data_IF_095161555713
#
_entry.id   IF_095161555713
#
_cell.length_a   1.000
_cell.length_b   1.000
_cell.length_c   1.000
_cell.angle_alpha   90.00
_cell.angle_beta   90.00
_cell.angle_gamma   90.00
#
_symmetry.space_group_name_H-M   'P 1'
#
loop_
_entity.id
_entity.type
_entity.pdbx_description
1 polymer ?
#
# COMPACT_ATOMS: atom_id res chain seq x y z
N UNK A 1 -49.26 36.76 -11.74
CA UNK A 1 -48.62 37.55 -12.98
C UNK A 1 -47.33 37.00 -12.63
N UNK A 2 -46.84 35.89 -13.37
CA UNK A 2 -46.29 36.23 -14.57
C UNK A 2 -44.93 37.31 -14.31
N UNK A 3 -44.09 36.19 -14.70
CA UNK A 3 -43.53 35.32 -15.61
C UNK A 3 -41.82 35.39 -15.94
N UNK A 4 -41.26 34.22 -15.71
CA UNK A 4 -39.72 33.75 -16.75
C UNK A 4 -38.61 34.66 -17.20
N UNK A 5 -37.71 34.14 -16.83
CA UNK A 5 -36.45 34.03 -17.51
C UNK A 5 -35.91 32.53 -17.35
N UNK A 6 -35.77 31.46 -17.56
CA UNK A 6 -35.08 30.36 -17.11
C UNK A 6 -33.87 30.18 -18.11
N UNK A 7 -33.24 29.21 -17.56
CA UNK A 7 -32.01 28.17 -18.61
C UNK A 7 -30.66 29.30 -19.60
N UNK A 8 -29.04 28.85 -18.86
CA UNK A 8 -28.62 28.14 -19.57
C UNK A 8 -27.38 27.52 -18.74
N UNK A 9 -27.60 26.14 -18.43
CA UNK A 9 -26.91 25.14 -18.77
C UNK A 9 -25.31 25.20 -17.52
N UNK A 10 -24.77 24.23 -17.10
CA UNK A 10 -25.53 22.55 -16.63
C UNK A 10 -23.64 22.63 -15.25
N UNK A 11 -24.74 22.52 -14.43
CA UNK A 11 -23.96 21.67 -13.44
C UNK A 11 -24.22 20.13 -13.05
N UNK A 12 -23.98 18.87 -13.74
CA UNK A 12 -24.04 17.60 -12.48
C UNK A 12 -24.04 18.21 -11.29
N UNK A 13 -24.76 18.13 -10.40
CA UNK A 13 -24.62 17.95 -8.08
C UNK A 13 -24.93 16.61 -8.59
N UNK A 14 -23.98 15.88 -8.01
CA UNK A 14 -24.89 14.47 -7.90
C UNK A 14 -23.26 14.19 -6.13
N UNK A 15 -23.79 14.09 -5.70
CA UNK A 15 -23.32 13.63 -3.85
C UNK A 15 -23.52 11.37 -4.57
N UNK A 16 -21.88 11.34 -4.54
CA UNK A 16 -21.70 9.87 -4.39
C UNK A 16 -22.26 9.35 -3.13
N UNK A 17 -23.38 8.41 -3.27
CA UNK A 17 -23.97 7.42 -2.19
C UNK A 17 -22.98 6.54 -1.88
N UNK A 18 -22.87 5.81 -1.00
CA UNK A 18 -22.20 5.11 -0.33
C UNK A 18 -22.43 3.40 -1.19
N UNK A 19 -21.35 3.28 -1.79
CA UNK A 19 -21.66 1.97 -2.95
C UNK A 19 -19.93 0.98 -2.18
N UNK A 20 -20.22 0.01 -1.30
CA UNK A 20 -19.24 -0.70 -1.47
C UNK A 20 -18.45 -1.31 -3.08
N UNK A 21 -17.52 -0.88 -2.86
CA UNK A 21 -16.13 -1.43 -3.84
C UNK A 21 -14.96 -2.18 -3.95
N UNK A 22 -15.58 -3.38 -3.16
CA UNK A 22 -14.18 -4.76 -2.90
C UNK A 22 -13.20 -4.56 -4.17
N UNK A 23 -12.04 -4.18 -3.87
CA UNK A 23 -10.91 -4.68 -4.86
C UNK A 23 -9.76 -5.05 -4.26
N UNK A 24 -9.08 -5.74 -4.24
CA UNK A 24 -8.34 -6.53 -3.35
C UNK A 24 -6.83 -6.22 -3.08
N UNK A 25 -6.01 -6.36 -1.86
CA UNK A 25 -4.86 -5.82 -1.27
C UNK A 25 -4.46 -6.96 -2.44
N UNK A 26 -3.28 -6.94 -3.36
CA UNK A 26 -2.39 -7.35 -3.89
C UNK A 26 -0.96 -7.34 -3.76
N UNK A 27 -0.30 -8.49 -2.45
CA UNK A 27 0.74 -7.69 -2.09
C UNK A 27 1.90 -8.11 -3.23
N UNK A 28 2.78 -7.02 -3.15
CA UNK A 28 3.93 -7.43 -4.56
C UNK A 28 5.31 -7.87 -3.07
N UNK A 29 6.11 -8.68 -3.39
CA UNK A 29 7.04 -9.39 -2.85
C UNK A 29 8.19 -8.63 -3.93
N UNK A 30 8.71 -7.94 -3.47
CA UNK A 30 10.27 -7.52 -4.66
C UNK A 30 11.57 -8.34 -4.24
N UNK A 31 11.91 -9.10 -5.14
CA UNK A 31 13.04 -10.05 -4.73
C UNK A 31 14.19 -8.96 -5.01
N UNK A 32 14.83 -8.34 -4.02
CA UNK A 32 16.40 -7.92 -4.17
C UNK A 32 17.55 -8.93 -4.39
N UNK A 33 18.16 -8.85 -5.54
CA UNK A 33 19.67 -9.66 -6.18
C UNK A 33 20.62 -8.59 -5.68
N UNK A 34 21.39 -8.31 -5.12
CA UNK A 34 22.48 -7.80 -4.54
C UNK A 34 23.71 -8.26 -5.19
N UNK A 35 23.93 -7.09 -6.31
CA UNK A 35 25.44 -7.25 -7.37
C UNK A 35 26.64 -6.57 -5.93
N UNK A 36 27.46 -6.71 -5.72
CA UNK A 36 28.93 -6.75 -4.96
C UNK A 36 29.74 -6.03 -6.21
N UNK A 37 30.41 -5.39 -5.30
CA UNK A 37 31.98 -4.78 -5.72
C UNK A 37 32.00 -3.08 -5.52
N UNK A 38 33.32 -2.91 -4.86
CA UNK A 38 34.26 -2.88 -4.57
C UNK A 38 34.91 -2.17 -2.85
N UNK A 39 35.99 -3.07 -2.90
CA UNK A 39 36.45 -2.46 -0.62
C UNK A 39 36.93 -1.09 -1.04
N UNK A 40 37.35 -0.21 -0.34
CA UNK A 40 38.66 0.26 0.16
C UNK A 40 39.13 0.91 1.76
N UNK A 41 39.73 0.23 2.49
CA UNK A 41 40.03 1.19 3.91
C UNK A 41 39.69 0.02 5.01
N UNK A 42 40.63 -0.82 5.32
CA UNK A 42 41.01 -0.89 6.90
C UNK A 42 42.10 0.04 7.33
N UNK A 43 41.90 0.26 8.90
CA UNK A 43 42.36 -0.94 9.84
C UNK A 43 41.90 -0.48 11.46
N UNK A 44 41.88 -1.89 11.70
CA UNK A 44 41.99 -2.43 13.00
C UNK A 44 41.60 -1.84 14.31
N UNK A 45 40.47 -2.61 15.15
CA UNK A 45 40.60 -3.16 16.47
C UNK A 45 40.14 -4.38 16.51
N UNK A 46 41.03 -5.49 17.45
CA UNK A 46 41.01 -6.42 17.56
C UNK A 46 39.96 -6.58 18.72
N UNK A 47 39.23 -7.51 18.43
CA UNK A 47 38.75 -8.42 19.56
C UNK A 47 38.06 -9.57 19.80
N UNK A 48 39.14 -10.58 20.03
CA UNK A 48 39.26 -11.60 19.76
C UNK A 48 38.33 -12.38 21.11
N UNK A 49 37.60 -13.09 20.70
CA UNK A 49 36.44 -14.01 21.38
C UNK A 49 36.26 -15.31 20.59
N UNK A 50 37.45 -16.08 20.69
CA UNK A 50 37.44 -17.81 21.36
C UNK A 50 36.18 -18.14 21.55
N UNK A 51 36.37 -19.21 20.57
CA UNK A 51 36.04 -20.76 21.24
C UNK A 51 35.75 -20.91 22.72
N UNK A 52 35.18 -21.50 23.21
CA UNK A 52 34.41 -22.25 24.38
C UNK A 52 33.75 -22.98 23.92
N UNK A 53 33.79 -25.02 23.97
CA UNK A 53 33.31 -25.58 24.60
C UNK A 53 33.22 -25.19 26.18
N UNK A 54 31.58 -25.66 25.98
CA UNK A 54 31.91 -26.25 27.89
C UNK A 54 30.51 -26.58 28.10
N UNK A 55 29.48 -27.99 27.58
CA UNK A 55 29.35 -28.76 28.55
C UNK A 55 28.65 -28.70 29.59
N UNK A 56 27.26 -29.71 29.44
CA UNK A 56 26.01 -29.55 30.25
C UNK A 56 24.74 -30.49 29.97
N UNK A 57 25.19 -31.55 30.08
CA UNK A 57 23.84 -32.52 30.55
C UNK A 57 23.29 -33.05 29.36
N UNK A 58 23.62 -34.43 28.67
CA UNK A 58 22.83 -35.49 28.32
C UNK A 58 21.96 -35.95 29.30
N UNK A 59 20.65 -35.98 29.08
CA UNK A 59 20.17 -37.40 30.10
C UNK A 59 19.93 -38.17 29.07
N UNK A 60 20.82 -39.57 29.55
CA UNK A 60 20.93 -41.04 29.11
C UNK A 60 19.30 -41.50 29.48
N UNK A 61 19.31 -42.61 28.70
CA UNK A 61 18.34 -43.72 28.82
C UNK A 61 17.06 -43.53 27.33
N UNK A 62 17.16 -44.20 26.05
CA UNK A 62 17.38 -45.68 26.82
C UNK A 62 17.56 -45.69 24.83
N UNK A 63 18.39 -46.09 24.36
CA UNK A 63 18.73 -47.26 23.28
C UNK A 63 18.26 -48.32 23.52
N UNK A 64 17.03 -49.03 22.93
CA UNK A 64 16.92 -50.66 23.20
C UNK A 64 17.49 -51.05 21.91
N UNK A 65 18.16 -51.41 21.35
CA UNK A 65 18.76 -52.90 21.62
C UNK A 65 18.10 -53.28 20.27
N UNK A 66 18.21 -53.25 18.86
CA UNK A 66 17.91 -53.59 17.92
C UNK A 66 18.57 -55.42 17.72
N UNK A 67 19.56 -55.36 18.23
CA UNK A 67 20.37 -56.65 18.31
C UNK A 67 20.46 -57.96 19.58
N UNK A 68 18.89 -58.00 20.03
CA UNK A 68 18.87 -58.76 20.98
C UNK A 68 17.36 -60.31 20.43
N UNK A 69 17.46 -60.06 18.95
CA UNK A 69 16.27 -61.21 18.56
C UNK A 69 17.19 -62.27 17.80
N UNK A 70 18.80 -62.56 18.02
CA UNK A 70 19.22 -63.35 17.51
C UNK A 70 20.06 -64.33 18.37
N UNK A 71 19.85 -64.74 19.33
CA UNK A 71 20.46 -66.49 19.78
C UNK A 71 19.90 -66.92 21.45
N UNK A 72 19.40 -68.00 21.19
CA UNK A 72 19.30 -69.14 22.63
C UNK A 72 18.36 -68.87 23.72
N UNK A 73 17.45 -69.58 23.80
CA UNK A 73 16.89 -70.72 23.36
C UNK A 73 15.63 -71.55 23.28
N UNK A 74 15.60 -72.77 22.66
CA UNK A 74 13.78 -73.38 23.05
C UNK A 74 13.75 -74.26 24.01
N UNK A 75 12.52 -74.23 24.63
CA UNK A 75 11.72 -75.03 25.87
C UNK A 75 10.46 -75.27 25.38
N UNK A 76 10.87 -76.42 24.88
CA UNK A 76 10.03 -78.09 24.94
C UNK A 76 8.53 -77.72 24.23
N UNK A 77 8.29 -77.65 22.85
CA UNK A 77 6.85 -78.24 22.21
C UNK A 77 7.26 -79.94 22.82
N UNK A 78 6.53 -80.67 23.45
CA UNK A 78 6.84 -82.18 23.66
C UNK A 78 6.66 -82.53 22.34
N UNK A 79 7.37 -83.03 21.61
CA UNK A 79 7.97 -83.86 21.18
C UNK A 79 8.61 -85.14 21.44
N UNK A 80 6.98 -86.13 21.73
CA UNK A 80 7.54 -87.14 22.45
C UNK A 80 8.47 -88.02 21.23
N UNK A 81 9.27 -88.60 21.36
CA UNK A 81 9.95 -89.39 20.10
C UNK A 81 9.33 -90.75 20.13
N UNK A 82 9.14 -91.36 19.14
CA UNK A 82 8.59 -92.22 18.27
C UNK A 82 9.65 -93.11 18.10
N UNK A 83 9.94 -93.98 18.17
CA UNK A 83 11.33 -94.77 18.21
C UNK A 83 11.45 -94.96 17.03
N UNK A 84 12.07 -95.46 16.81
CA UNK A 84 13.16 -96.54 15.33
C UNK A 84 12.23 -97.62 15.62
N UNK A 85 11.34 -98.20 15.17
CA UNK A 85 10.92 -99.51 15.67
C UNK A 85 10.86 -99.95 13.97
N UNK A 86 11.73 -100.56 14.31
CA UNK A 86 12.06 -101.91 13.39
C UNK A 86 11.29 -103.18 12.97
N UNK A 87 10.50 -103.34 12.13
CA UNK A 87 9.57 -104.41 11.90
C UNK A 87 8.51 -104.20 12.06
N UNK A 88 7.21 -103.26 11.63
CA UNK A 88 5.90 -104.10 11.61
C UNK A 88 6.13 -105.40 10.86
N UNK A 89 6.55 -106.30 11.64
CA UNK A 89 5.70 -107.40 11.71
C UNK A 89 4.49 -107.72 10.76
N UNK A 90 4.52 -108.22 9.99
CA UNK A 90 3.45 -108.60 9.38
C UNK A 90 2.18 -109.26 10.66
N UNK A 91 1.76 -109.18 11.73
CA UNK A 91 0.66 -109.01 12.15
C UNK A 91 -0.64 -109.87 11.34
N UNK A 92 -0.30 -110.23 10.89
CA UNK A 92 -1.51 -111.48 10.68
C UNK A 92 -2.22 -111.21 12.11
N UNK A 93 -3.34 -110.80 11.96
CA UNK A 93 -4.54 -110.80 13.28
C UNK A 93 -4.21 -112.41 13.06
N UNK A 94 -4.08 -112.60 14.17
CA UNK A 94 -4.74 -114.48 14.41
C UNK A 94 -6.29 -114.09 14.51
N UNK A 95 -6.71 -114.16 13.56
CA UNK A 95 -8.04 -114.56 13.43
C UNK A 95 -8.20 -116.12 13.11
N UNK A 96 -7.67 -116.75 14.64
CA UNK A 96 -8.02 -118.21 14.98
C UNK A 96 -9.73 -118.04 14.66
N UNK A 97 -9.91 -117.55 13.45
CA UNK A 97 -11.23 -118.71 12.82
C UNK A 97 -10.37 -119.79 12.84
N UNK A 98 -10.79 -120.15 13.80
CA UNK A 98 -10.89 -121.99 14.06
C UNK A 98 -10.88 -122.69 12.83
N UNK A 99 -10.31 -123.01 11.93
CA UNK A 99 -10.44 -123.74 10.46
C UNK A 99 -11.16 -124.81 11.47
N UNK A 100 -11.79 -125.28 11.98
CA UNK A 100 -12.94 -126.12 12.54
C UNK A 100 -12.45 -126.75 11.30
N UNK A 101 -11.59 -127.75 10.95
CA UNK A 101 -11.65 -128.65 10.08
C UNK A 101 -13.31 -129.40 10.02
N UNK A 102 -14.40 -129.01 9.76
CA UNK A 102 -15.40 -129.96 9.70
C UNK A 102 -14.88 -130.83 8.31
N UNK A 103 -14.58 -131.69 8.92
CA UNK A 103 -15.02 -132.96 8.13
C UNK A 103 -16.36 -133.27 7.69
N UNK A 104 -16.73 -132.55 6.94
CA UNK A 104 -18.53 -132.99 6.13
C UNK A 104 -18.53 -134.68 5.88
N UNK A 105 -18.85 -135.09 7.15
CA UNK A 105 -19.30 -136.89 6.68
C UNK A 105 -20.29 -136.97 5.95
N UNK A 106 -20.62 -136.51 4.70
CA UNK A 106 -21.58 -136.31 3.78
C UNK A 106 -21.91 -138.31 3.44
N UNK A 107 -22.91 -138.41 3.77
CA UNK A 107 -23.27 -139.69 4.14
C UNK A 107 -24.41 -139.96 2.54
N UNK A 108 -23.57 -140.69 1.79
CA UNK A 108 -24.41 -140.22 0.22
C UNK A 108 -25.58 -142.04 0.28
N UNK A 109 -26.56 -141.94 0.20
CA UNK A 109 -27.47 -142.88 0.22
C UNK A 109 -27.76 -143.35 -1.08
N UNK A 110 -27.69 -144.40 -1.70
CA UNK A 110 -28.21 -144.56 -2.79
C UNK A 110 -28.79 -145.80 -2.67
N UNK A 111 -30.03 -145.92 -3.35
CA UNK A 111 -30.82 -146.55 -2.84
C UNK A 111 -31.15 -147.47 -3.57
N UNK A 112 -30.74 -148.00 -4.88
CA UNK A 112 -30.53 -148.98 -5.54
C UNK A 112 -29.56 -148.78 -7.11
N UNK A 113 -27.97 -148.64 -7.37
CA UNK A 113 -27.57 -148.13 -8.17
C UNK A 113 -26.02 -148.22 -8.28
N UNK A 114 -25.42 -148.56 -9.32
CA UNK A 114 -24.38 -149.26 -9.65
C UNK A 114 -22.68 -148.03 -9.91
N UNK A 115 -21.65 -148.46 -9.57
CA UNK A 115 -20.50 -147.61 -9.47
C UNK A 115 -20.89 -146.32 -10.22
N UNK A 116 -20.95 -146.39 -11.18
CA UNK A 116 -21.57 -145.01 -12.35
C UNK A 116 -22.31 -143.94 -11.50
N UNK A 117 -23.44 -144.25 -10.62
CA UNK A 117 -24.40 -143.57 -9.99
C UNK A 117 -23.76 -143.07 -8.79
N UNK A 118 -22.81 -143.80 -7.85
CA UNK A 118 -21.79 -143.11 -6.60
C UNK A 118 -20.74 -142.59 -7.33
N UNK A 119 -20.45 -142.62 -8.49
CA UNK A 119 -19.17 -141.99 -9.08
C UNK A 119 -20.41 -139.91 -8.83
N UNK A 120 -21.17 -140.31 -9.71
CA UNK A 120 -21.67 -138.95 -10.18
C UNK A 120 -22.56 -138.11 -8.72
N UNK A 121 -22.96 -139.02 -7.94
CA UNK A 121 -22.93 -138.43 -6.74
C UNK A 121 -22.09 -137.89 -5.89
N UNK A 122 -21.14 -138.26 -6.38
CA UNK A 122 -20.14 -137.75 -5.92
C UNK A 122 -19.27 -136.93 -5.95
N UNK A 123 -18.93 -136.45 -7.69
CA UNK A 123 -18.85 -135.47 -8.29
C UNK A 123 -20.36 -134.28 -8.68
N UNK A 124 -21.43 -134.68 -8.24
CA UNK A 124 -22.37 -133.21 -7.85
C UNK A 124 -22.26 -133.29 -6.03
N UNK A 125 -21.29 -133.63 -5.50
CA UNK A 125 -20.68 -133.37 -3.98
C UNK A 125 -20.25 -132.48 -4.16
N UNK A 126 -18.85 -133.02 -4.84
CA UNK A 126 -17.90 -132.34 -4.67
C UNK A 126 -18.04 -130.91 -5.67
N UNK A 127 -18.74 -130.77 -6.59
CA UNK A 127 -19.41 -129.51 -7.34
C UNK A 127 -20.17 -128.55 -6.11
N UNK A 128 -21.14 -128.85 -5.69
CA UNK A 128 -21.90 -128.64 -4.71
C UNK A 128 -21.02 -127.80 -3.86
N UNK A 129 -19.97 -128.08 -3.18
CA UNK A 129 -19.05 -127.98 -2.25
C UNK A 129 -18.12 -127.01 -3.01
N UNK A 130 -17.84 -127.05 -3.97
CA UNK A 130 -16.99 -126.37 -5.10
C UNK A 130 -17.38 -124.95 -5.07
N UNK A 131 -18.99 -124.93 -5.74
CA UNK A 131 -19.87 -123.73 -5.58
C UNK A 131 -20.18 -123.13 -4.48
N UNK A 132 -20.69 -123.37 -3.25
CA UNK A 132 -20.45 -123.08 -1.83
C UNK A 132 -19.06 -122.61 -1.75
N UNK A 133 -17.73 -123.29 -1.70
CA UNK A 133 -17.15 -122.44 -1.47
C UNK A 133 -16.64 -121.18 -2.44
N UNK A 134 -16.92 -121.39 -3.66
CA UNK A 134 -17.07 -120.19 -4.98
C UNK A 134 -17.31 -118.70 -4.41
N UNK A 135 -19.51 -119.41 -3.91
CA UNK A 135 -20.24 -118.10 -3.44
C UNK A 135 -19.62 -117.76 -2.41
N UNK A 136 -19.14 -118.51 -1.17
CA UNK A 136 -18.90 -117.48 -0.10
C UNK A 136 -17.53 -117.18 -0.38
N UNK A 137 -16.33 -117.36 -1.10
CA UNK A 137 -15.54 -116.90 -1.39
C UNK A 137 -16.04 -115.32 -2.26
N UNK A 138 -16.71 -115.33 -3.21
CA UNK A 138 -17.32 -114.36 -4.09
C UNK A 138 -18.26 -112.87 -2.57
N UNK A 139 -18.66 -113.61 -1.91
CA UNK A 139 -19.48 -113.05 -1.01
C UNK A 139 -18.48 -112.09 0.14
N UNK A 140 -17.02 -113.29 0.63
CA UNK A 140 -16.14 -112.38 1.11
C UNK A 140 -15.30 -111.34 0.57
N UNK A 141 -15.15 -111.40 -1.03
CA UNK A 141 -14.39 -110.08 -1.68
C UNK A 141 -15.24 -109.40 -1.72
N UNK A 142 -16.53 -109.43 -1.74
CA UNK A 142 -17.61 -108.45 -1.89
C UNK A 142 -17.44 -107.48 -0.79
N UNK A 143 -17.42 -108.09 0.28
CA UNK A 143 -17.80 -107.83 1.52
C UNK A 143 -16.43 -106.37 1.39
N UNK A 144 -15.65 -107.23 1.65
CA UNK A 144 -14.09 -106.95 1.95
C UNK A 144 -13.65 -105.44 0.55
N UNK A 145 -13.96 -105.73 -0.10
CA UNK A 145 -13.81 -104.30 -0.95
C UNK A 145 -14.64 -103.46 -0.66
N UNK A 146 -16.17 -103.63 -0.62
CA UNK A 146 -17.31 -102.43 -0.06
C UNK A 146 -16.71 -102.14 1.39
N UNK A 147 -16.35 -102.87 2.12
CA UNK A 147 -15.56 -102.25 3.35
C UNK A 147 -14.34 -101.22 2.97
N UNK A 148 -13.37 -101.57 2.42
CA UNK A 148 -12.43 -100.99 2.03
C UNK A 148 -12.93 -99.77 1.03
N UNK A 149 -13.75 -99.57 0.61
CA UNK A 149 -14.56 -98.64 -0.79
C UNK A 149 -15.10 -97.75 0.79
N UNK A 150 -15.96 -97.74 1.62
CA UNK A 150 -16.25 -97.37 2.71
C UNK A 150 -14.97 -96.66 3.38
N UNK A 151 -14.07 -97.47 4.16
CA UNK A 151 -12.64 -96.91 4.50
C UNK A 151 -12.30 -95.59 3.72
N UNK A 152 -12.25 -95.77 2.50
CA UNK A 152 -11.46 -94.98 1.14
C UNK A 152 -12.11 -93.92 1.17
N UNK A 153 -14.07 -93.74 1.04
CA UNK A 153 -15.03 -92.49 1.40
C UNK A 153 -14.71 -91.68 2.48
N UNK A 154 -14.45 -92.21 3.45
CA UNK A 154 -14.04 -91.64 4.83
C UNK A 154 -12.85 -90.82 5.06
N UNK A 155 -11.80 -91.57 4.25
CA UNK A 155 -10.35 -91.15 4.46
C UNK A 155 -10.91 -89.69 3.02
N UNK A 156 -11.59 -90.16 1.88
CA UNK A 156 -11.66 -89.04 1.31
C UNK A 156 -12.05 -88.01 1.68
N UNK A 157 -13.47 -87.89 2.31
CA UNK A 157 -13.83 -86.92 2.96
C UNK A 157 -13.48 -85.98 4.11
N UNK A 158 -12.24 -86.54 4.64
CA UNK A 158 -11.62 -85.76 6.10
C UNK A 158 -10.50 -85.23 5.22
N UNK A 159 -9.56 -85.50 3.93
CA UNK A 159 -9.04 -84.93 3.21
C UNK A 159 -9.52 -83.67 2.69
N UNK A 160 -10.64 -83.64 2.56
CA UNK A 160 -11.28 -82.79 1.70
C UNK A 160 -11.73 -81.58 2.39
N UNK A 161 -12.48 -82.12 3.97
CA UNK A 161 -12.72 -80.94 5.23
C UNK A 161 -11.30 -80.54 5.51
N UNK A 162 -10.22 -81.25 5.33
CA UNK A 162 -9.03 -80.47 5.98
C UNK A 162 -8.48 -79.54 4.87
N UNK A 163 -8.61 -79.99 3.52
CA UNK A 163 -8.36 -79.27 2.34
C UNK A 163 -9.33 -77.77 2.39
N UNK A 164 -10.25 -77.69 2.67
CA UNK A 164 -11.13 -76.61 2.47
C UNK A 164 -10.86 -75.64 3.95
N UNK A 165 -10.71 -76.38 4.89
CA UNK A 165 -10.26 -76.03 5.92
C UNK A 165 -9.17 -74.90 6.02
N UNK A 166 -8.37 -75.65 5.57
CA UNK A 166 -6.81 -74.75 5.29
C UNK A 166 -6.69 -73.56 3.65
N UNK A 167 -8.08 -73.63 3.19
CA UNK A 167 -8.61 -72.81 2.35
C UNK A 167 -9.18 -71.35 2.92
N UNK A 168 -9.84 -71.82 3.72
CA UNK A 168 -10.56 -71.23 4.40
C UNK A 168 -9.31 -69.88 5.50
N UNK A 169 -8.79 -70.29 5.83
CA UNK A 169 -7.73 -70.06 6.79
C UNK A 169 -6.74 -70.12 5.93
N UNK A 170 -6.04 -70.13 4.63
CA UNK A 170 -5.61 -69.21 3.89
C UNK A 170 -6.13 -68.18 3.39
N UNK A 171 -7.47 -67.80 2.89
CA UNK A 171 -7.99 -66.75 2.67
C UNK A 171 -8.23 -65.85 3.49
N UNK A 172 -8.76 -66.20 5.15
CA UNK A 172 -8.82 -65.34 5.86
C UNK A 172 -7.57 -64.33 6.42
N UNK A 173 -6.91 -65.60 6.37
CA UNK A 173 -5.25 -64.45 6.18
C UNK A 173 -5.08 -63.65 5.24
N UNK A 174 -5.17 -64.19 4.00
CA UNK A 174 -4.78 -62.86 3.04
C UNK A 174 -5.79 -61.57 3.59
N UNK A 175 -6.91 -62.14 3.54
CA UNK A 175 -7.88 -60.53 4.07
C UNK A 175 -7.76 -60.17 5.08
N UNK A 176 -7.03 -60.85 6.14
CA UNK A 176 -6.51 -59.88 7.21
C UNK A 176 -4.86 -59.06 6.58
N UNK A 177 -4.32 -59.64 6.20
CA UNK A 177 -2.69 -59.00 5.28
C UNK A 177 -3.63 -58.02 4.12
N UNK A 178 -4.53 -58.07 3.50
CA UNK A 178 -5.06 -57.13 2.72
C UNK A 178 -5.71 -55.59 3.94
N UNK A 179 -6.18 -56.05 4.89
CA UNK A 179 -6.97 -55.02 5.77
C UNK A 179 -5.71 -54.36 6.44
N UNK A 180 -4.68 -55.13 7.02
CA UNK A 180 -3.26 -54.76 7.56
C UNK A 180 -2.73 -54.02 6.55
N UNK A 181 -2.61 -54.01 5.16
CA UNK A 181 -1.46 -52.67 4.05
C UNK A 181 -2.68 -51.97 4.00
N UNK A 182 -3.79 -51.88 3.87
CA UNK A 182 -4.55 -50.39 3.51
C UNK A 182 -4.45 -49.43 4.93
N UNK A 183 -4.51 -50.40 6.10
CA UNK A 183 -4.33 -49.38 7.39
C UNK A 183 -3.33 -48.72 7.13
N UNK A 184 -1.81 -49.26 6.80
CA UNK A 184 -0.94 -48.65 7.22
C UNK A 184 -0.94 -47.99 5.27
N UNK A 185 -1.53 -48.13 4.43
CA UNK A 185 -1.42 -47.49 3.44
C UNK A 185 -2.07 -45.79 4.24
N UNK A 186 -3.28 -45.98 4.60
CA UNK A 186 -4.02 -44.55 5.30
C UNK A 186 -3.31 -44.55 6.12
N UNK A 187 -2.79 -44.56 7.26
CA UNK A 187 -1.55 -44.23 8.31
C UNK A 187 -0.95 -43.10 7.46
N UNK A 188 0.02 -43.77 6.47
CA UNK A 188 1.12 -43.06 5.55
C UNK A 188 1.07 -41.97 5.30
N UNK A 189 -0.86 -42.17 4.09
CA UNK A 189 -1.29 -41.18 4.02
C UNK A 189 -1.55 -39.43 5.10
N UNK A 190 -1.93 -40.18 5.64
CA UNK A 190 -2.54 -39.00 6.81
C UNK A 190 -1.59 -38.25 7.59
N UNK A 191 -0.20 -39.14 7.25
CA UNK A 191 1.15 -38.31 8.46
C UNK A 191 1.70 -37.66 7.23
N UNK A 192 1.51 -37.88 5.86
CA UNK A 192 1.58 -36.98 4.80
C UNK A 192 1.20 -35.76 4.21
N UNK A 193 -0.30 -36.15 4.95
CA UNK A 193 -0.95 -35.03 4.72
C UNK A 193 -1.14 -33.92 5.63
N UNK A 194 -1.05 -34.51 7.10
CA UNK A 194 -0.36 -33.62 8.23
C UNK A 194 1.20 -32.66 8.13
N UNK A 195 2.34 -33.60 7.92
CA UNK A 195 3.22 -32.86 7.32
C UNK A 195 3.11 -32.01 6.05
N UNK A 196 2.79 -31.94 5.08
CA UNK A 196 2.24 -30.97 4.29
C UNK A 196 1.55 -29.87 4.52
N UNK A 197 0.47 -30.26 5.41
CA UNK A 197 -0.19 -28.73 6.09
C UNK A 197 0.56 -28.01 6.75
N UNK A 198 1.12 -28.88 8.04
CA UNK A 198 2.25 -27.89 8.69
C UNK A 198 3.55 -27.18 8.19
N UNK A 199 4.10 -28.06 6.87
CA UNK A 199 5.07 -27.23 6.16
C UNK A 199 4.48 -26.04 5.53
N UNK A 200 3.35 -26.12 4.96
CA UNK A 200 2.46 -25.09 4.40
C UNK A 200 2.10 -24.27 5.05
N UNK A 201 1.30 -24.39 6.49
CA UNK A 201 1.14 -23.27 7.73
C UNK A 201 2.52 -22.47 8.06
N UNK A 202 3.67 -23.42 7.94
CA UNK A 202 4.87 -22.56 8.58
C UNK A 202 5.11 -21.79 7.57
N UNK A 203 5.45 -22.07 6.37
CA UNK A 203 6.36 -21.66 5.44
C UNK A 203 4.94 -19.71 5.21
N UNK A 204 3.53 -20.11 5.18
CA UNK A 204 2.65 -19.16 4.92
C UNK A 204 2.52 -18.01 6.32
N UNK A 205 2.68 -18.79 7.25
CA UNK A 205 3.36 -17.70 8.47
C UNK A 205 4.41 -17.15 8.50
N UNK A 206 5.56 -17.54 8.23
CA UNK A 206 6.90 -17.04 7.88
C UNK A 206 6.59 -15.69 6.90
N UNK A 207 6.42 -15.96 5.63
CA UNK A 207 5.70 -14.93 4.88
C UNK A 207 4.94 -14.00 4.98
N UNK A 208 3.78 -13.89 6.14
CA UNK A 208 3.17 -13.30 6.84
C UNK A 208 3.90 -12.06 7.95
N UNK A 209 4.97 -12.80 8.39
CA UNK A 209 5.52 -12.02 9.51
C UNK A 209 6.85 -11.26 8.78
N UNK A 210 6.88 -11.80 7.36
CA UNK A 210 7.76 -10.66 6.61
C UNK A 210 6.93 -9.85 5.79
N UNK A 211 5.82 -10.21 5.35
CA UNK A 211 5.06 -9.13 5.03
C UNK A 211 4.51 -7.85 5.55
N UNK A 212 4.51 -7.97 6.95
CA UNK A 212 3.97 -7.47 8.63
C UNK A 212 5.89 -6.26 8.48
N UNK A 213 6.42 -7.31 8.38
CA UNK A 213 7.58 -6.23 8.57
C UNK A 213 8.23 -5.39 7.47
N UNK A 214 7.96 -6.01 6.18
CA UNK A 214 8.19 -4.99 5.04
C UNK A 214 7.01 -3.74 5.24
N UNK A 215 5.85 -4.05 5.69
CA UNK A 215 4.76 -3.49 5.37
C UNK A 215 5.07 -1.97 6.66
N UNK A 216 5.60 -2.36 8.12
CA UNK A 216 6.22 -1.61 8.85
C UNK A 216 7.33 -1.08 8.53
N UNK A 217 8.32 -1.91 7.91
CA UNK A 217 9.41 -0.46 7.10
C UNK A 217 9.14 0.33 6.08
N UNK A 218 8.01 -0.40 5.00
CA UNK A 218 7.56 1.13 4.20
C UNK A 218 6.48 2.31 4.87
N UNK A 219 5.96 1.67 5.93
CA UNK A 219 5.00 2.71 6.61
C UNK A 219 6.55 4.17 7.60
N UNK A 220 7.29 3.37 7.96
CA UNK A 220 8.40 4.00 8.49
C UNK A 220 9.30 4.82 7.46
N UNK A 221 10.06 4.17 6.48
CA UNK A 221 10.17 5.06 5.21
C UNK A 221 9.48 6.12 4.40
N UNK A 222 8.08 5.87 4.81
CA UNK A 222 6.70 7.22 3.98
C UNK A 222 6.87 8.26 5.16
N UNK A 223 6.76 7.84 6.72
CA UNK A 223 7.00 8.64 7.86
C UNK A 223 8.18 9.58 7.36
N UNK A 224 9.13 9.33 7.44
CA UNK A 224 10.63 9.57 7.28
C UNK A 224 10.46 10.63 6.16
N UNK A 225 9.83 10.14 5.33
CA UNK A 225 10.07 11.03 3.47
C UNK A 225 8.72 12.16 3.71
N UNK A 226 7.57 11.65 4.31
CA UNK A 226 6.62 12.87 5.29
C UNK A 226 7.46 13.78 5.87
N UNK A 227 8.02 13.27 6.96
CA UNK A 227 8.69 14.74 7.98
C UNK A 227 9.91 15.48 7.02
N UNK A 228 10.93 15.03 5.74
CA UNK A 228 11.70 15.54 5.30
C UNK A 228 10.93 16.85 4.41
N UNK A 229 9.92 16.07 3.51
CA UNK A 229 9.12 16.84 2.67
C UNK A 229 8.37 18.33 3.66
N UNK A 230 7.71 17.87 4.73
CA UNK A 230 7.53 18.96 5.56
C UNK A 230 8.73 20.02 6.21
N UNK A 231 9.59 19.32 6.45
CA UNK A 231 11.28 20.28 7.04
C UNK A 231 11.44 21.14 6.19
N UNK A 232 11.55 20.71 4.51
CA UNK A 232 11.85 21.13 3.39
C UNK A 232 11.18 22.57 3.44
N UNK A 233 9.37 22.13 3.33
CA UNK A 233 8.35 23.05 3.25
C UNK A 233 8.76 24.17 4.23
N UNK A 234 9.09 23.82 5.66
CA UNK A 234 9.27 24.73 6.61
C UNK A 234 10.48 25.82 6.40
N UNK A 235 11.34 25.25 5.50
CA UNK A 235 12.47 25.71 5.26
C UNK A 235 12.50 26.63 4.23
N UNK A 236 11.85 26.41 3.09
CA UNK A 236 11.43 27.26 1.93
C UNK A 236 10.51 28.19 2.48
N UNK A 237 9.10 28.36 3.33
CA UNK A 237 8.80 29.15 3.75
C UNK A 237 9.40 29.97 4.80
N UNK A 238 10.33 29.99 5.82
CA UNK A 238 11.34 30.99 6.71
C UNK A 238 12.44 31.50 5.69
N UNK A 239 12.91 31.08 4.66
CA UNK A 239 13.24 31.91 3.74
C UNK A 239 12.51 32.98 2.76
N UNK A 240 11.62 32.69 2.22
CA UNK A 240 10.30 33.37 1.90
C UNK A 240 10.24 34.62 3.08
N UNK A 241 10.02 34.08 4.06
CA UNK A 241 9.64 35.15 5.31
C UNK A 241 10.38 36.33 5.38
N UNK A 242 12.07 35.56 5.43
CA UNK A 242 12.76 36.37 5.42
C UNK A 242 13.51 37.50 4.54
N UNK A 243 12.76 36.82 3.58
CA UNK A 243 13.48 37.56 2.23
C UNK A 243 12.58 39.10 1.93
N UNK A 244 10.94 38.60 2.09
CA UNK A 244 10.26 39.60 2.13
C UNK A 244 10.38 40.44 3.37
N UNK A 245 10.83 40.14 4.84
CA UNK A 245 11.20 41.31 5.60
C UNK A 245 12.17 41.75 5.58
N UNK A 246 13.28 41.68 4.29
CA UNK A 246 14.19 41.96 3.94
C UNK A 246 13.72 43.71 3.19
N UNK A 247 13.03 43.02 2.45
CA UNK A 247 12.63 43.94 0.92
C UNK A 247 11.71 44.87 1.72
N UNK A 248 11.04 44.86 2.85
CA UNK A 248 9.69 45.31 3.37
C UNK A 248 10.49 46.09 3.87
N UNK A 249 11.77 46.06 4.57
CA UNK A 249 12.93 47.17 6.08
C UNK A 249 13.64 47.74 4.69
N UNK A 250 13.87 47.57 3.08
CA UNK A 250 14.21 48.18 2.33
C UNK A 250 13.06 49.32 1.75
N UNK A 251 12.24 48.62 1.66
CA UNK A 251 11.10 49.67 1.48
C UNK A 251 11.07 50.93 2.54
N UNK A 252 10.84 50.52 3.76
CA UNK A 252 10.39 51.46 4.43
C UNK A 252 11.95 52.32 4.92
N UNK A 253 12.98 52.19 4.71
CA UNK A 253 14.24 53.22 4.31
C UNK A 253 13.54 54.01 3.11
N UNK A 254 13.68 53.35 2.27
CA UNK A 254 13.23 54.46 0.98
C UNK A 254 11.92 55.27 1.59
N UNK A 255 11.34 54.86 2.00
CA UNK A 255 9.81 55.91 2.52
C UNK A 255 10.35 56.99 3.22
N UNK A 256 11.22 56.25 4.49
CA UNK A 256 12.00 57.34 5.59
C UNK A 256 12.83 58.22 4.66
N UNK A 257 13.05 58.47 3.98
CA UNK A 257 14.36 58.98 2.90
C UNK A 257 13.73 59.82 2.19
N UNK A 258 12.77 59.19 1.53
CA UNK A 258 11.33 60.30 0.81
C UNK A 258 11.10 61.03 2.17
N UNK A 259 10.26 60.53 3.35
CA UNK A 259 9.96 61.09 4.05
C UNK A 259 10.51 62.59 4.45
N UNK A 260 12.04 62.34 4.61
CA UNK A 260 12.97 63.28 5.01
C UNK A 260 13.40 63.88 3.58
N UNK A 261 13.27 63.92 2.95
CA UNK A 261 13.34 64.88 1.69
C UNK A 261 12.35 65.69 1.21
N UNK A 262 10.96 65.22 1.90
CA UNK A 262 9.75 65.86 1.73
C UNK A 262 9.95 67.00 2.70
N UNK A 263 10.12 66.47 3.95
CA UNK A 263 10.30 67.72 4.94
C UNK A 263 11.53 68.87 4.62
N UNK A 264 12.39 68.51 4.56
CA UNK A 264 13.55 69.22 4.41
C UNK A 264 13.30 70.11 2.49
N UNK A 265 12.37 69.71 2.05
CA UNK A 265 11.83 70.40 1.04
C UNK A 265 10.63 71.67 1.40
N UNK A 266 9.94 70.83 2.38
CA UNK A 266 9.01 71.87 2.90
C UNK A 266 9.72 72.96 3.78
N UNK A 267 10.48 72.88 4.59
CA UNK A 267 11.27 73.48 5.26
C UNK A 267 12.08 74.81 4.26
N UNK A 268 12.81 74.67 3.22
CA UNK A 268 12.76 75.50 1.93
C UNK A 268 11.73 76.15 1.33
N UNK A 269 10.72 75.64 1.12
CA UNK A 269 9.49 76.50 0.38
C UNK A 269 9.13 77.29 1.86
N UNK A 270 8.94 77.14 2.78
CA UNK A 270 8.62 78.18 4.45
C UNK A 270 9.79 79.55 3.83
N UNK A 271 10.98 78.27 4.11
CA UNK A 271 11.87 79.80 4.26
C UNK A 271 12.32 80.77 3.10
N UNK A 272 11.94 80.17 1.64
CA UNK A 272 11.58 80.78 0.55
C UNK A 272 10.11 82.16 1.00
N UNK A 273 9.40 81.03 1.08
CA UNK A 273 8.01 82.29 1.85
C UNK A 273 8.48 83.26 2.49
N UNK A 274 9.07 82.98 4.24
CA UNK A 274 9.14 83.76 4.64
C UNK A 274 10.45 85.07 3.90
N UNK A 275 11.18 84.66 2.95
CA UNK A 275 11.97 85.65 2.47
C UNK A 275 11.33 86.76 1.69
N UNK A 276 10.31 85.90 1.19
CA UNK A 276 9.30 86.87 -0.07
C UNK A 276 8.83 87.71 0.93
N UNK A 277 8.00 87.38 2.29
CA UNK A 277 7.05 88.05 3.36
C UNK A 277 7.95 89.20 3.57
N UNK A 278 9.43 89.04 4.03
CA UNK A 278 10.10 90.29 4.25
C UNK A 278 10.90 91.27 3.11
N UNK A 279 10.90 90.63 2.06
CA UNK A 279 11.01 91.68 0.97
C UNK A 279 10.13 92.48 0.88
N UNK A 280 8.61 91.80 0.93
CA UNK A 280 7.34 92.46 0.34
C UNK A 280 6.90 93.84 1.43
N UNK A 281 7.24 93.21 2.87
CA UNK A 281 7.16 94.09 3.88
C UNK A 281 8.34 95.88 3.82
N UNK A 282 9.43 95.17 3.23
CA UNK A 282 10.26 96.24 2.99
C UNK A 282 10.09 97.05 1.82
N UNK A 283 9.67 96.56 1.11
CA UNK A 283 8.89 97.15 0.00
C UNK A 283 8.12 98.07 0.35
N UNK A 284 6.95 97.56 0.98
CA UNK A 284 6.08 98.30 1.82
C UNK A 284 6.60 99.60 2.72
N UNK A 285 7.69 99.14 3.70
CA UNK A 285 8.43 99.82 4.36
C UNK A 285 8.95 101.28 3.62
N UNK A 286 9.32 100.58 2.36
CA UNK A 286 10.54 101.48 1.79
C UNK A 286 9.31 102.61 1.08
N UNK A 287 8.28 102.59 0.83
CA UNK A 287 7.06 103.29 0.00
C UNK A 287 6.82 103.96 0.66
N UNK A 288 6.38 103.56 2.50
CA UNK A 288 5.87 104.25 3.08
C UNK A 288 6.95 105.48 3.66
N UNK A 289 8.07 105.04 4.00
CA UNK A 289 9.31 105.85 4.18
C UNK A 289 9.49 107.29 2.79
N UNK A 290 9.37 107.04 1.36
CA UNK A 290 9.71 108.01 0.22
C UNK A 290 7.54 108.64 0.35
N UNK A 291 6.91 107.98 0.57
CA UNK A 291 5.46 108.76 1.21
C UNK A 291 5.58 110.07 1.92
N UNK A 292 6.38 109.86 3.44
CA UNK A 292 6.70 110.76 4.28
C UNK A 292 7.41 111.51 3.70
N UNK A 293 8.66 111.40 3.10
CA UNK A 293 9.58 112.58 2.46
C UNK A 293 8.70 113.25 1.37
N UNK A 294 7.77 112.76 0.13
CA UNK A 294 6.76 113.42 -0.28
C UNK A 294 5.92 114.46 1.03
N UNK A 295 5.24 113.93 1.45
CA UNK A 295 4.45 114.57 2.34
C UNK A 295 5.16 115.34 2.88
N UNK A 296 6.74 115.56 3.58
CA UNK A 296 6.96 116.35 4.39
C UNK A 296 7.28 117.99 3.82
N UNK A 297 7.84 117.25 2.17
CA UNK A 297 8.19 118.10 0.84
C UNK A 297 7.05 119.05 0.50
N UNK A 298 5.53 118.34 0.53
CA UNK A 298 4.49 119.52 0.37
C UNK A 298 4.15 120.27 1.88
N UNK A 299 4.41 120.07 2.45
CA UNK A 299 3.89 120.29 4.01
C UNK A 299 4.57 121.29 3.90
N UNK A 300 6.15 121.74 3.36
CA UNK A 300 7.22 122.39 3.69
C UNK A 300 6.89 123.69 2.22
N UNK A 301 6.74 122.93 1.75
CA UNK A 301 5.72 123.99 0.13
C UNK A 301 4.70 124.53 0.12
N UNK A 302 4.61 124.20 1.35
CA UNK A 302 2.91 124.73 1.78
C UNK A 302 2.90 125.60 2.62
N UNK A 303 3.84 125.60 3.81
CA UNK A 303 4.97 126.64 4.77
C UNK A 303 5.28 127.95 4.04
N UNK A 304 5.86 127.80 2.71
CA UNK A 304 6.20 128.44 1.87
C UNK A 304 5.12 129.30 1.56
N UNK A 305 4.11 128.62 0.44
CA UNK A 305 3.14 129.57 -0.03
C UNK A 305 2.09 130.17 1.10
N UNK A 306 1.70 129.70 2.53
CA UNK A 306 1.48 130.33 3.14
C UNK A 306 2.26 131.80 3.63
N UNK A 307 3.56 131.46 4.00
CA UNK A 307 4.33 132.68 4.41
C UNK A 307 4.57 133.56 3.20
N UNK A 308 4.61 132.69 1.59
CA UNK A 308 4.49 134.11 0.43
C UNK A 308 3.17 134.69 0.60
N UNK A 309 1.95 133.90 0.75
CA UNK A 309 0.36 134.87 1.19
C UNK A 309 0.87 135.63 2.40
N UNK A 310 1.22 135.35 3.05
CA UNK A 310 1.15 136.38 4.75
C UNK A 310 2.40 137.74 4.15
N UNK A 311 2.93 137.29 3.11
CA UNK A 311 3.47 139.07 2.36
C UNK A 311 3.20 139.97 1.25
N UNK A 312 1.76 139.19 0.53
CA UNK A 312 1.18 139.97 0.17
C UNK A 312 -0.42 140.43 0.52
N UNK A 313 -0.34 140.49 2.21
CA UNK A 313 -1.98 140.86 2.31
C UNK A 313 -1.37 142.00 3.65
N UNK A 314 -1.03 142.95 2.86
CA UNK A 314 -0.62 144.67 3.54
C UNK A 314 -1.48 145.65 2.93
N UNK A 315 -2.34 145.09 2.33
CA UNK A 315 -3.13 146.52 1.89
C UNK A 315 -4.90 145.68 1.71
N UNK A 316 -5.90 146.73 2.29
CA UNK A 316 -7.02 146.96 2.13
C UNK A 316 -7.63 145.58 2.85
N UNK A 317 -8.20 146.15 4.05
CA UNK A 317 -10.08 146.08 4.73
C UNK A 317 -10.59 145.23 3.96
N UNK A 318 -11.42 144.20 4.44
CA UNK A 318 -12.79 144.14 4.77
C UNK A 318 -14.12 144.02 3.71
N UNK A 319 -14.66 143.66 3.35
CA UNK A 319 -16.55 143.25 3.58
C UNK A 319 -16.44 142.07 3.33
N UNK A 320 -17.61 141.99 4.07
CA UNK A 320 -18.65 140.99 3.66
C UNK A 320 -17.87 139.19 3.39
N UNK A 321 -18.20 138.20 4.45
CA UNK A 321 -18.27 136.85 3.81
C UNK A 321 -19.90 136.45 3.43
N UNK A 322 -19.97 135.45 2.41
CA UNK A 322 -21.08 134.86 2.02
C UNK A 322 -21.70 135.39 0.42
N UNK A 323 -20.53 134.68 -0.29
CA UNK A 323 -21.55 133.94 -1.06
C UNK A 323 -20.12 132.44 -2.02
N UNK A 324 -19.08 132.96 -1.02
CA UNK A 324 -17.67 131.70 -1.88
C UNK A 324 -17.98 130.32 -1.24
N UNK A 325 -18.11 130.14 -0.31
CA UNK A 325 -18.05 129.22 0.57
C UNK A 325 -18.48 128.17 -0.28
N UNK A 326 -19.81 128.22 -0.67
CA UNK A 326 -20.72 127.06 -1.70
C UNK A 326 -19.44 126.55 -2.54
N UNK A 327 -18.89 127.32 -3.22
CA UNK A 327 -17.91 126.91 -4.36
C UNK A 327 -16.41 126.37 -3.81
N UNK A 328 -15.93 126.37 -2.89
CA UNK A 328 -15.26 125.82 -2.03
C UNK A 328 -15.33 124.65 -1.47
N UNK A 329 -16.99 124.95 -1.12
CA UNK A 329 -17.37 123.28 -0.27
C UNK A 329 -18.04 122.49 -1.89
N UNK A 330 -18.27 122.67 -2.71
CA UNK A 330 -18.57 122.06 -3.76
C UNK A 330 -16.73 121.50 -4.38
N UNK A 331 -16.24 121.68 -4.15
CA UNK A 331 -14.40 121.44 -5.04
C UNK A 331 -14.37 120.74 -3.70
N UNK A 332 -14.58 121.29 -2.56
CA UNK A 332 -14.01 119.48 -1.42
C UNK A 332 -14.32 118.78 -1.19
N UNK A 333 -15.56 118.88 -1.69
CA UNK A 333 -16.85 117.97 -1.96
C UNK A 333 -16.81 116.83 -3.43
N UNK A 334 -16.19 117.29 -4.30
CA UNK A 334 -15.75 116.99 -5.72
C UNK A 334 -14.48 116.20 -5.48
N UNK A 335 -13.15 116.73 -4.71
CA UNK A 335 -12.08 115.89 -4.21
C UNK A 335 -11.83 114.72 -3.62
N UNK A 336 -13.30 115.10 -2.42
CA UNK A 336 -13.25 114.31 -1.80
C UNK A 336 -14.27 112.94 -2.28
N UNK A 337 -15.26 113.24 -3.04
CA UNK A 337 -15.46 111.99 -3.92
C UNK A 337 -14.63 111.48 -5.29
N UNK A 338 -13.63 112.27 -5.66
CA UNK A 338 -12.54 111.59 -6.53
C UNK A 338 -11.70 110.76 -5.33
N UNK A 339 -11.09 111.38 -4.49
CA UNK A 339 -11.18 110.19 -3.37
C UNK A 339 -11.05 108.97 -2.89
N UNK A 340 -12.50 109.27 -2.31
CA UNK A 340 -13.15 108.02 -2.22
C UNK A 340 -13.30 106.96 -3.35
N UNK A 341 -13.53 107.78 -4.62
CA UNK A 341 -13.76 106.81 -6.02
C UNK A 341 -12.67 106.46 -6.03
N UNK A 342 -11.28 106.31 -5.59
CA UNK A 342 -9.71 106.41 -5.93
C UNK A 342 -10.20 105.38 -4.58
N UNK A 343 -10.16 105.25 -3.78
CA UNK A 343 -10.30 104.79 -2.48
C UNK A 343 -11.16 102.93 -3.07
N UNK A 344 -11.90 103.10 -3.30
CA UNK A 344 -12.90 102.35 -4.36
C UNK A 344 -12.53 101.65 -5.21
N UNK A 345 -11.72 101.71 -5.90
CA UNK A 345 -11.04 101.32 -7.13
C UNK A 345 -9.79 100.39 -6.24
N UNK A 346 -8.92 100.94 -5.48
CA UNK A 346 -8.23 100.32 -4.92
C UNK A 346 -8.56 99.05 -4.40
N UNK A 347 -9.51 99.23 -3.88
CA UNK A 347 -10.25 98.28 -2.72
C UNK A 347 -10.57 96.70 -3.89
N UNK A 348 -11.19 97.42 -5.04
CA UNK A 348 -11.79 96.42 -5.94
C UNK A 348 -10.23 95.82 -6.56
N UNK A 349 -9.35 96.33 -6.78
CA UNK A 349 -8.02 96.06 -7.41
C UNK A 349 -7.65 94.89 -6.22
N UNK A 350 -7.67 95.54 -4.87
CA UNK A 350 -7.13 94.17 -3.96
C UNK A 350 -7.92 93.23 -3.74
N UNK A 351 -9.28 93.36 -3.85
CA UNK A 351 -10.21 92.20 -3.89
C UNK A 351 -10.37 91.20 -4.99
N UNK A 352 -9.68 92.31 -6.05
CA UNK A 352 -9.71 91.00 -8.10
C UNK A 352 -8.25 90.28 -7.49
N UNK A 353 -6.89 90.92 -6.97
CA UNK A 353 -5.86 90.10 -6.60
C UNK A 353 -5.73 89.06 -5.70
N UNK A 354 -6.64 89.33 -4.65
CA UNK A 354 -6.86 88.53 -3.33
C UNK A 354 -7.64 87.14 -4.03
N UNK A 355 -8.98 87.57 -5.27
CA UNK A 355 -9.57 86.48 -5.87
C UNK A 355 -8.36 85.78 -6.79
N UNK A 356 -7.34 86.29 -7.76
CA UNK A 356 -6.45 85.54 -8.20
C UNK A 356 -5.47 85.02 -7.72
N UNK A 357 -5.08 85.16 -6.32
CA UNK A 357 -4.46 84.35 -5.74
C UNK A 357 -5.31 83.06 -5.22
N UNK A 358 -6.49 83.23 -4.47
CA UNK A 358 -6.74 81.97 -4.57
C UNK A 358 -7.18 81.13 -5.21
N UNK A 359 -7.16 81.69 -6.27
CA UNK A 359 -7.84 80.88 -7.83
C UNK A 359 -6.01 79.82 -8.07
N UNK A 360 -4.81 80.97 -8.17
CA UNK A 360 -4.08 79.98 -8.16
C UNK A 360 -3.85 79.14 -7.50
N UNK A 361 -3.33 79.15 -6.36
CA UNK A 361 -3.83 78.42 -5.25
C UNK A 361 -4.21 77.31 -4.96
N UNK A 362 -5.77 77.65 -5.85
CA UNK A 362 -6.62 76.02 -6.38
C UNK A 362 -5.81 75.45 -7.63
N UNK A 363 -5.83 75.70 -8.40
CA UNK A 363 -4.74 75.71 -9.50
C UNK A 363 -3.30 74.60 -9.27
N UNK A 364 -2.31 75.02 -8.28
CA UNK A 364 -1.43 74.31 -7.96
C UNK A 364 -1.61 73.28 -7.06
N UNK A 365 -2.89 73.55 -6.26
CA UNK A 365 -3.05 71.85 -5.20
C UNK A 365 -3.90 70.98 -6.60
N UNK A 366 -5.02 71.59 -7.40
CA UNK A 366 -5.42 70.62 -8.15
C UNK A 366 -4.03 69.56 -9.25
N UNK A 367 -3.05 70.44 -9.45
CA UNK A 367 -1.86 69.97 -10.20
C UNK A 367 -1.35 68.91 -9.80
N UNK A 368 -1.27 68.91 -8.22
CA UNK A 368 -0.34 67.76 -7.78
C UNK A 368 -1.36 66.45 -7.29
N UNK A 369 -2.83 66.87 -7.31
CA UNK A 369 -3.73 65.59 -7.19
C UNK A 369 -3.70 64.99 -8.49
N UNK A 370 -3.62 65.55 -9.48
CA UNK A 370 -3.38 65.21 -11.22
C UNK A 370 -1.97 64.48 -11.50
N UNK A 371 -0.70 65.14 -10.88
CA UNK A 371 -0.01 64.21 -10.80
C UNK A 371 0.46 63.05 -10.09
N UNK A 372 -0.45 62.83 -9.02
CA UNK A 372 -0.43 61.52 -8.22
C UNK A 372 -1.39 60.52 -8.52
N UNK A 373 -2.28 60.60 -9.84
CA UNK A 373 -3.11 59.84 -10.67
C UNK A 373 -2.47 59.56 -11.39
N UNK A 374 -1.87 59.98 -12.68
CA UNK A 374 -0.63 59.41 -13.48
C UNK A 374 0.08 57.91 -12.78
N UNK A 375 0.90 58.56 -11.60
CA UNK A 375 1.74 57.13 -10.69
C UNK A 375 0.87 56.26 -10.51
N UNK A 376 -0.34 56.21 -9.95
CA UNK A 376 -1.11 55.51 -9.51
C UNK A 376 -1.66 54.58 -10.73
N UNK A 377 -2.29 54.85 -11.51
CA UNK A 377 -2.57 54.42 -12.81
C UNK A 377 -1.60 53.86 -13.52
N UNK A 378 -0.17 54.23 -13.02
CA UNK A 378 0.98 53.26 -13.98
C UNK A 378 1.22 52.05 -12.87
N UNK A 379 1.05 52.45 -11.64
CA UNK A 379 1.18 51.05 -10.70
C UNK A 379 0.64 50.22 -10.43
N UNK A 380 -0.74 50.24 -11.00
CA UNK A 380 -2.18 49.66 -11.24
C UNK A 380 -1.69 48.77 -12.48
N UNK A 381 -1.59 49.59 -13.71
CA UNK A 381 -0.97 48.67 -15.33
C UNK A 381 0.04 47.75 -14.75
N UNK A 382 1.56 47.91 -13.75
CA UNK A 382 2.26 47.07 -13.63
C UNK A 382 2.01 45.67 -12.90
N UNK A 383 1.02 46.41 -11.73
CA UNK A 383 0.32 45.30 -10.85
C UNK A 383 -0.49 44.14 -11.90
N UNK A 384 -1.08 45.03 -12.58
CA UNK A 384 -1.93 43.98 -13.30
C UNK A 384 -1.01 42.89 -14.76
N UNK A 385 -0.09 43.22 -14.90
CA UNK A 385 0.84 43.15 -15.40
C UNK A 385 1.52 42.11 -15.07
N UNK A 386 1.61 42.47 -13.97
CA UNK A 386 2.67 41.25 -12.50
C UNK A 386 1.40 39.94 -11.71
N UNK A 387 0.15 40.35 -11.89
CA UNK A 387 -0.67 39.28 -11.97
C UNK A 387 -1.01 38.20 -12.91
N UNK A 388 -0.98 38.54 -14.48
CA UNK A 388 -0.96 38.08 -15.83
C UNK A 388 0.32 37.39 -15.46
N UNK A 389 1.45 37.10 -15.69
CA UNK A 389 2.37 36.72 -15.50
C UNK A 389 2.57 35.62 -14.38
N UNK A 390 1.87 36.25 -13.19
CA UNK A 390 1.97 34.57 -12.08
C UNK A 390 0.80 33.88 -12.66
N UNK A 391 0.04 34.30 -13.10
CA UNK A 391 -0.89 33.63 -13.86
C UNK A 391 -1.00 32.47 -14.63
N UNK A 392 0.00 33.22 -15.64
CA UNK A 392 1.21 32.27 -16.95
C UNK A 392 2.01 31.55 -16.61
N UNK A 393 2.57 31.65 -15.46
CA UNK A 393 3.67 30.83 -14.56
C UNK A 393 3.27 29.43 -13.61
N UNK A 394 2.10 29.99 -13.20
CA UNK A 394 0.91 29.03 -12.56
C UNK A 394 0.50 28.23 -13.87
N UNK A 395 -0.19 28.87 -14.68
CA UNK A 395 -0.12 27.41 -15.82
C UNK A 395 0.08 27.06 -16.54
N UNK A 396 1.75 27.32 -16.15
CA UNK A 396 2.84 26.71 -17.14
C UNK A 396 3.22 25.29 -15.88
N UNK A 397 3.27 25.88 -14.54
CA UNK A 397 3.34 24.85 -13.82
C UNK A 397 2.37 23.42 -13.01
N UNK A 398 1.52 23.95 -14.07
CA UNK A 398 0.12 22.84 -13.67
C UNK A 398 0.35 22.10 -15.21
N UNK A 399 0.25 22.54 -16.12
CA UNK A 399 0.72 21.49 -17.57
C UNK A 399 1.79 20.33 -16.78
N UNK A 400 2.62 21.54 -16.66
CA UNK A 400 3.92 20.61 -16.27
C UNK A 400 3.84 19.54 -15.11
N UNK A 401 2.98 19.68 -14.59
CA UNK A 401 2.91 18.79 -13.26
C UNK A 401 1.63 17.54 -14.20
N UNK A 402 0.76 18.22 -14.81
CA UNK A 402 -0.08 17.06 -15.36
C UNK A 402 0.55 16.29 -16.59
N UNK A 403 1.79 16.97 -17.22
CA UNK A 403 2.80 16.08 -18.20
C UNK A 403 3.84 14.51 -17.22
N UNK A 404 4.33 15.35 -16.15
CA UNK A 404 4.58 14.04 -15.28
C UNK A 404 3.59 12.90 -14.66
N UNK A 405 2.51 13.91 -14.50
CA UNK A 405 1.60 12.53 -13.67
C UNK A 405 0.87 12.03 -14.75
N UNK A 406 1.01 12.07 -16.16
CA UNK A 406 0.69 11.54 -17.51
C UNK A 406 1.65 10.40 -17.66
N UNK A 407 3.28 10.97 -17.57
CA UNK A 407 4.19 9.90 -17.80
C UNK A 407 4.07 9.03 -16.99
N UNK A 408 3.99 9.30 -15.02
CA UNK A 408 4.13 8.46 -14.56
C UNK A 408 2.83 7.72 -14.20
N UNK A 409 1.92 7.77 -15.06
CA UNK A 409 0.79 6.92 -15.04
C UNK A 409 0.98 6.04 -16.62
N UNK A 410 1.36 6.67 -17.68
CA UNK A 410 2.13 5.49 -18.45
C UNK A 410 3.15 4.18 -17.71
N UNK A 411 4.40 5.23 -17.45
CA UNK A 411 5.31 3.80 -16.39
C UNK A 411 4.17 3.29 -15.73
N UNK A 412 3.17 3.45 -14.71
CA UNK A 412 2.69 2.17 -14.20
C UNK A 412 2.18 1.20 -15.22
N UNK A 413 1.62 1.69 -15.63
CA UNK A 413 0.98 0.56 -17.49
C UNK A 413 1.55 0.02 -17.38
N UNK A 414 3.18 0.24 -17.94
CA UNK A 414 4.26 -0.67 -18.79
C UNK A 414 4.66 -1.25 -17.79
N UNK A 415 4.91 -1.02 -16.36
CA UNK A 415 5.28 -2.16 -15.37
C UNK A 415 4.39 -2.85 -15.30
N UNK A 416 2.88 -2.64 -15.28
CA UNK A 416 2.66 -3.63 -14.74
C UNK A 416 2.23 -4.53 -15.76
N UNK A 417 2.09 -4.41 -17.30
CA UNK A 417 2.15 -5.28 -18.39
C UNK A 417 3.51 -6.13 -18.57
N UNK A 418 4.38 -5.67 -17.65
CA UNK A 418 5.64 -6.53 -17.65
C UNK A 418 5.60 -7.05 -16.53
N UNK A 419 4.68 -7.06 -15.58
CA UNK A 419 4.49 -8.00 -14.71
C UNK A 419 3.59 -8.92 -14.70
N UNK A 420 2.79 -8.81 -15.18
CA UNK A 420 1.66 -9.88 -16.35
C UNK A 420 2.25 -10.73 -16.98
N UNK A 421 3.28 -10.19 -17.98
CA UNK A 421 4.13 -10.97 -18.60
C UNK A 421 5.34 -12.02 -18.04
N UNK A 422 6.04 -11.51 -16.86
CA UNK A 422 6.53 -12.45 -16.10
C UNK A 422 5.89 -13.57 -15.47
N UNK A 423 4.38 -13.33 -14.70
CA UNK A 423 3.97 -13.81 -14.02
C UNK A 423 3.36 -15.00 -15.24
N UNK A 424 2.80 -15.03 -16.55
CA UNK A 424 2.49 -16.10 -17.25
C UNK A 424 3.71 -16.61 -17.66
N UNK A 425 4.70 -16.25 -18.19
CA UNK A 425 6.20 -16.81 -17.90
C UNK A 425 6.28 -17.79 -17.02
N UNK A 426 6.34 -17.60 -15.71
CA UNK A 426 6.50 -18.05 -14.84
C UNK A 426 5.43 -19.17 -14.32
N UNK A 427 4.00 -18.86 -14.81
CA UNK A 427 2.68 -20.27 -15.00
C UNK A 427 3.58 -21.06 -15.87
N UNK A 428 3.42 -20.85 -16.68
CA UNK A 428 3.98 -21.45 -17.73
C UNK A 428 5.53 -22.81 -17.42
N UNK A 429 6.01 -22.20 -17.07
CA UNK A 429 7.48 -22.78 -16.29
C UNK A 429 6.94 -24.33 -15.21
N UNK A 430 6.20 -23.74 -14.20
CA UNK A 430 5.09 -24.44 -13.68
C UNK A 430 4.67 -25.50 -14.09
N UNK A 431 4.15 -25.25 -14.91
CA UNK A 431 2.86 -26.58 -16.02
C UNK A 431 3.99 -27.41 -16.32
N UNK A 432 4.97 -27.01 -16.91
CA UNK A 432 6.19 -27.42 -17.43
C UNK A 432 6.33 -28.60 -16.58
N UNK A 433 7.11 -28.07 -15.17
CA UNK A 433 7.76 -28.83 -14.27
C UNK A 433 7.03 -29.76 -13.52
N UNK A 434 5.45 -29.64 -13.71
CA UNK A 434 4.39 -29.94 -13.28
C UNK A 434 4.20 -31.37 -14.11
N UNK A 435 4.19 -31.10 -15.49
CA UNK A 435 4.41 -32.06 -16.60
C UNK A 435 5.30 -33.40 -16.42
N UNK A 436 6.70 -32.60 -16.72
CA UNK A 436 7.85 -33.29 -16.03
C UNK A 436 7.76 -34.12 -14.73
N UNK A 437 7.31 -33.84 -13.84
CA UNK A 437 6.96 -34.35 -12.20
C UNK A 437 6.65 -35.48 -12.75
N UNK A 438 5.07 -35.17 -13.08
CA UNK A 438 3.96 -36.22 -13.83
C UNK A 438 4.90 -37.34 -14.81
N UNK A 439 5.61 -36.91 -15.39
CA UNK A 439 5.94 -38.30 -16.66
C UNK A 439 7.16 -38.87 -15.92
N UNK A 440 8.01 -37.97 -14.78
CA UNK A 440 8.82 -38.97 -14.15
C UNK A 440 8.03 -40.05 -13.06
N UNK A 441 6.80 -39.42 -12.34
CA UNK A 441 6.34 -40.11 -11.54
C UNK A 441 5.25 -41.81 -12.44
N UNK A 442 5.04 -41.44 -13.44
CA UNK A 442 4.71 -42.41 -14.42
C UNK A 442 5.70 -43.43 -15.04
N UNK A 443 6.91 -43.24 -15.69
CA UNK A 443 8.09 -44.04 -15.67
C UNK A 443 8.79 -44.28 -14.69
N UNK A 444 8.46 -44.38 -13.68
CA UNK A 444 9.15 -44.64 -12.36
C UNK A 444 7.89 -45.83 -11.88
N UNK A 445 6.71 -45.59 -11.93
CA UNK A 445 5.17 -46.56 -12.02
C UNK A 445 5.73 -47.94 -12.53
N UNK A 446 6.05 -47.64 -13.80
CA UNK A 446 6.00 -48.27 -15.17
C UNK A 446 7.06 -49.63 -15.19
N UNK A 447 8.49 -48.77 -14.39
CA UNK A 447 9.64 -49.29 -14.36
C UNK A 447 8.88 -50.28 -13.44
N UNK A 448 8.60 -50.19 -12.15
CA UNK A 448 8.44 -50.86 -10.71
C UNK A 448 7.23 -52.00 -11.46
N UNK A 449 6.65 -51.88 -12.22
CA UNK A 449 5.56 -52.29 -12.11
C UNK A 449 6.16 -53.48 -13.83
N UNK A 450 7.34 -53.14 -14.21
CA UNK A 450 7.81 -54.82 -15.24
C UNK A 450 9.15 -55.21 -14.96
N UNK A 451 9.41 -54.60 -13.28
CA UNK A 451 10.69 -55.58 -12.50
C UNK A 451 10.34 -56.23 -11.34
N UNK A 452 8.62 -56.49 -11.30
CA UNK A 452 8.11 -57.56 -10.69
C UNK A 452 7.58 -58.41 -11.40
#
# INVERSE_FOLDING_TARGET
>A
MDKTLSNIIGLPDQTPDVLDLDYPLVFAKEARKKKGKMSTEEPTTTAVCQSRRLAGGAPEFGLLDSERLLRKKPLATGLVPLEDDDGAEYRLQDGRGKLTGNTIVATITVATGGIREIQKAYEELTRGIEEQQRTASLLFFHQVNEDRARLLGVQESQLVEMAEGLLLAAETRQDEFQKALTYLRDCYTRELDVARAQVTNEANEALLREAEKNTLSWEDRTRELQGQLALKWEQREALLVRDMDSDLLVARRLHEEVLSQVQKDAERVLEVRRREDHLRLDGLMSSLREELRTLKRNHREEILLVREAARDEDTSKGVAYDPLQSHYDRDMASARDEVQSKASELESVQETLRSALRDLSFRESANVACGNFQILEKEKRDLREALREREHKEHRCLRESEETVRELQESILTEQNRYEKTLLSEQGRRQDLEQLVQEQFMTLTQERAQSG
#
